data_IF_988381118040
#
_entry.id   IF_988381118040
#
_cell.length_a   1.000
_cell.length_b   1.000
_cell.length_c   1.000
_cell.angle_alpha   90.00
_cell.angle_beta   90.00
_cell.angle_gamma   90.00
#
_symmetry.space_group_name_H-M   'P 1'
#
loop_
_entity.id
_entity.type
_entity.pdbx_description
1 polymer ?
#
# COMPACT_ATOMS: atom_id res chain seq x y z
N UNK A 1 16.52 25.47 14.65
CA UNK A 1 16.77 24.36 14.10
C UNK A 1 16.08 23.05 13.51
N UNK A 2 15.76 24.08 12.36
CA UNK A 2 14.86 23.23 11.66
C UNK A 2 15.56 22.53 9.82
N UNK A 3 16.30 23.30 10.07
CA UNK A 3 17.02 23.67 8.29
C UNK A 3 18.04 22.66 7.80
N UNK A 4 18.52 21.61 8.72
CA UNK A 4 19.37 20.36 8.81
C UNK A 4 18.73 19.19 8.47
N UNK A 5 17.56 19.03 9.01
CA UNK A 5 16.56 17.80 8.86
C UNK A 5 15.98 17.01 7.34
N UNK A 6 15.65 18.20 6.29
CA UNK A 6 15.83 18.26 5.03
C UNK A 6 16.32 17.64 4.57
N UNK A 7 17.59 18.10 4.90
CA UNK A 7 19.23 17.69 3.86
C UNK A 7 19.74 16.27 3.95
N UNK A 8 18.97 15.15 5.04
CA UNK A 8 19.52 13.93 4.91
C UNK A 8 18.15 13.04 4.64
N UNK A 9 17.01 13.45 3.95
CA UNK A 9 16.22 13.12 2.93
C UNK A 9 16.17 13.36 1.93
N UNK A 10 16.62 14.57 1.46
CA UNK A 10 16.59 15.19 0.56
C UNK A 10 17.84 16.30 -0.27
N UNK A 11 18.60 15.27 -0.44
CA UNK A 11 19.82 15.47 -1.14
C UNK A 11 19.94 14.93 -2.38
N UNK A 12 19.31 15.00 -3.42
CA UNK A 12 19.48 14.68 -4.41
C UNK A 12 18.22 15.80 -5.54
N UNK A 13 18.66 17.27 -5.57
CA UNK A 13 18.28 17.72 -6.38
C UNK A 13 19.41 18.87 -6.97
N UNK A 14 20.21 18.37 -7.36
CA UNK A 14 21.11 18.98 -8.42
C UNK A 14 21.31 18.15 -9.82
N UNK A 15 20.67 18.99 -10.58
CA UNK A 15 20.91 18.84 -11.89
C UNK A 15 21.37 17.59 -12.89
N UNK A 16 20.06 16.85 -13.33
CA UNK A 16 19.70 15.96 -14.43
C UNK A 16 19.32 15.94 -15.43
N UNK A 17 19.34 17.62 -16.23
CA UNK A 17 18.94 17.74 -17.90
C UNK A 17 20.04 16.94 -18.42
N UNK A 18 19.52 15.92 -19.12
CA UNK A 18 20.19 15.43 -20.12
C UNK A 18 19.71 14.01 -20.72
N UNK A 19 18.88 14.28 -21.44
CA UNK A 19 18.06 13.29 -22.67
C UNK A 19 17.90 12.00 -21.98
N UNK A 20 15.79 12.33 -21.94
CA UNK A 20 14.94 11.29 -22.35
C UNK A 20 14.99 11.11 -23.71
N UNK A 21 16.12 10.30 -24.17
CA UNK A 21 15.61 9.21 -25.12
C UNK A 21 14.12 8.65 -25.10
N UNK A 22 13.77 9.05 -26.60
CA UNK A 22 12.54 7.96 -26.41
C UNK A 22 12.77 6.67 -26.95
N UNK A 23 12.51 5.84 -25.69
CA UNK A 23 12.55 4.70 -25.53
C UNK A 23 11.47 4.09 -26.09
N UNK A 24 11.34 3.87 -27.43
CA UNK A 24 10.41 2.56 -27.71
C UNK A 24 10.25 1.83 -26.74
N UNK A 25 9.01 1.85 -26.29
CA UNK A 25 8.43 0.81 -25.17
C UNK A 25 8.08 -0.41 -26.03
N UNK A 26 9.36 -1.38 -25.82
CA UNK A 26 9.03 -2.74 -26.83
C UNK A 26 7.80 -3.03 -25.86
N UNK A 27 6.90 -4.11 -26.49
CA UNK A 27 5.84 -4.45 -26.36
C UNK A 27 6.67 -6.01 -25.37
N UNK A 28 7.15 -5.33 -23.60
CA UNK A 28 7.64 -6.79 -22.85
C UNK A 28 5.96 -6.72 -22.68
N UNK A 29 5.62 -8.21 -22.90
CA UNK A 29 4.57 -8.85 -22.06
C UNK A 29 5.13 -8.62 -20.69
N UNK A 30 4.23 -7.92 -19.49
CA UNK A 30 4.14 -7.88 -18.57
C UNK A 30 3.94 -8.94 -17.50
N UNK A 31 5.34 -9.93 -17.55
CA UNK A 31 5.60 -10.98 -16.64
C UNK A 31 5.75 -10.65 -15.57
N UNK A 32 5.02 -11.11 -14.56
CA UNK A 32 4.92 -11.23 -12.92
C UNK A 32 6.33 -11.37 -12.67
N UNK A 33 6.64 -10.47 -11.69
CA UNK A 33 7.55 -10.46 -11.07
C UNK A 33 8.16 -12.04 -10.14
N UNK A 34 9.18 -12.07 -10.17
CA UNK A 34 9.52 -13.68 -9.24
C UNK A 34 8.98 -13.55 -8.03
N UNK A 35 8.22 -14.82 -7.73
CA UNK A 35 7.46 -14.82 -6.45
C UNK A 35 8.75 -14.19 -5.07
N UNK A 36 9.58 -14.89 -5.09
CA UNK A 36 10.59 -14.59 -4.13
C UNK A 36 11.05 -13.46 -3.85
N UNK A 37 10.79 -12.73 -4.85
CA UNK A 37 11.15 -11.20 -5.13
C UNK A 37 10.32 -10.24 -4.03
N UNK A 38 8.63 -10.69 -4.73
CA UNK A 38 7.38 -10.14 -4.03
C UNK A 38 7.57 -10.62 -2.71
N UNK A 39 7.43 -11.88 -2.21
CA UNK A 39 7.96 -12.55 -0.94
C UNK A 39 8.56 -11.34 -0.15
N UNK A 40 9.81 -11.42 -0.45
CA UNK A 40 10.71 -10.44 0.37
C UNK A 40 10.30 -9.08 0.45
N UNK A 41 9.49 -8.39 -0.31
CA UNK A 41 9.26 -7.21 -0.37
C UNK A 41 8.43 -7.19 1.16
N UNK A 42 7.24 -7.88 0.90
CA UNK A 42 5.95 -7.98 1.73
C UNK A 42 7.00 -7.92 3.30
N UNK A 43 7.88 -8.83 3.27
CA UNK A 43 8.56 -9.24 4.46
C UNK A 43 9.02 -8.19 4.96
N UNK A 44 9.80 -7.23 3.94
CA UNK A 44 10.89 -6.22 4.60
C UNK A 44 9.46 -5.05 4.67
N UNK A 45 8.29 -4.90 4.22
CA UNK A 45 7.23 -4.08 4.62
C UNK A 45 6.41 -4.54 5.72
N UNK A 46 6.78 -5.75 6.51
CA UNK A 46 6.13 -6.35 7.92
C UNK A 46 6.88 -5.70 8.90
N UNK A 47 8.73 -5.64 8.81
CA UNK A 47 8.97 -4.61 9.46
C UNK A 47 9.11 -3.36 9.52
N UNK A 48 8.90 -2.95 8.45
CA UNK A 48 8.14 -1.28 8.21
C UNK A 48 7.10 -0.60 8.48
N UNK A 49 6.12 -1.49 8.57
CA UNK A 49 4.67 -1.35 8.91
C UNK A 49 4.54 -1.57 10.77
N UNK A 50 5.59 -2.29 11.33
CA UNK A 50 5.76 -2.29 12.56
C UNK A 50 6.18 -0.87 13.27
N UNK A 51 7.60 -0.60 12.71
CA UNK A 51 7.78 0.33 12.79
C UNK A 51 6.55 1.83 12.71
N UNK A 52 6.11 2.04 11.67
CA UNK A 52 5.21 3.17 11.27
C UNK A 52 3.77 2.76 12.53
N UNK A 53 3.57 1.51 12.91
CA UNK A 53 2.67 1.88 13.91
C UNK A 53 3.03 2.01 15.79
N UNK A 54 4.10 1.88 15.35
CA UNK A 54 4.92 2.58 16.78
C UNK A 54 4.75 4.03 16.87
N UNK A 55 4.53 4.96 15.89
CA UNK A 55 5.11 5.94 15.17
C UNK A 55 3.38 6.91 15.32
N UNK A 56 2.37 6.34 15.43
CA UNK A 56 1.00 7.01 15.81
C UNK A 56 0.81 6.50 16.98
N UNK A 57 -0.48 7.05 16.82
CA UNK A 57 -1.32 6.41 18.49
C UNK A 57 -2.22 5.55 18.51
N UNK A 58 -2.09 4.93 19.31
CA UNK A 58 -2.64 3.29 19.48
C UNK A 58 -4.39 3.27 19.14
N UNK A 59 -4.23 2.82 18.18
CA UNK A 59 -6.08 2.41 17.88
C UNK A 59 -6.86 1.70 19.34
N UNK A 60 -7.75 2.85 19.79
CA UNK A 60 -8.61 2.39 21.06
C UNK A 60 -10.16 1.73 20.38
N UNK A 61 -10.51 2.17 19.06
CA UNK A 61 -11.75 1.67 18.56
C UNK A 61 -11.60 0.03 18.18
N UNK A 62 -11.90 -0.74 19.36
CA UNK A 62 -11.59 -2.32 19.52
C UNK A 62 -12.74 -3.07 18.64
N UNK A 63 -14.13 -2.30 18.58
CA UNK A 63 -15.44 -3.39 18.49
C UNK A 63 -15.38 -2.68 16.82
N UNK A 64 -14.74 -2.10 16.39
CA UNK A 64 -14.77 -1.71 14.84
C UNK A 64 -13.61 -2.19 14.10
N UNK A 65 -13.46 -3.37 13.30
CA UNK A 65 -12.92 -3.73 12.04
C UNK A 65 -12.67 -3.48 10.76
N UNK A 66 -11.74 -3.05 10.21
CA UNK A 66 -12.01 -2.51 8.51
C UNK A 66 -11.93 -3.84 7.43
N UNK A 67 -10.54 -4.61 7.79
CA UNK A 67 -10.60 -6.04 7.38
C UNK A 67 -10.99 -6.72 7.88
N UNK A 68 -12.37 -7.54 7.60
CA UNK A 68 -12.81 -8.60 8.44
C UNK A 68 -13.16 -9.71 7.18
N UNK A 69 -13.25 -11.10 7.57
CA UNK A 69 -13.20 -12.21 7.21
C UNK A 69 -14.06 -12.69 5.96
N UNK A 70 -14.84 -11.50 6.21
CA UNK A 70 -15.59 -11.80 4.10
C UNK A 70 -14.72 -10.92 3.23
N UNK A 71 -13.69 -9.85 3.61
CA UNK A 71 -13.22 -9.32 2.69
C UNK A 71 -12.07 -9.95 2.45
N UNK A 72 -11.62 -10.80 3.44
CA UNK A 72 -10.02 -11.74 2.74
C UNK A 72 -11.11 -12.74 1.67
N UNK A 73 -12.18 -12.98 2.37
CA UNK A 73 -12.48 -14.25 0.82
C UNK A 73 -12.52 -13.16 -0.31
N UNK A 74 -12.98 -11.96 -0.55
CA UNK A 74 -13.00 -11.10 -1.78
C UNK A 74 -11.21 -11.19 -2.54
N UNK A 75 -10.67 -10.45 -1.34
CA UNK A 75 -9.21 -10.01 -1.67
C UNK A 75 -8.31 -11.84 -2.28
N UNK A 76 -9.01 -12.78 -1.55
CA UNK A 76 -8.03 -14.01 -2.63
C UNK A 76 -9.06 -14.37 -3.55
N UNK A 77 -9.99 -13.75 -3.99
CA UNK A 77 -10.66 -14.49 -5.52
C UNK A 77 -11.02 -13.09 -6.66
N UNK A 78 -10.86 -11.90 -5.83
CA UNK A 78 -11.53 -10.84 -6.97
C UNK A 78 -10.29 -10.17 -7.02
N UNK A 79 -9.95 -9.80 -8.22
CA UNK A 79 -8.69 -8.92 -8.35
C UNK A 79 -9.33 -7.26 -8.33
N UNK A 80 -10.27 -6.99 -8.67
CA UNK A 80 -10.87 -5.72 -8.49
C UNK A 80 -11.34 -5.05 -7.09
N UNK A 81 -11.16 -6.25 -6.46
CA UNK A 81 -11.23 -6.38 -4.84
C UNK A 81 -9.82 -5.89 -4.24
N UNK A 82 -8.86 -6.52 -4.85
CA UNK A 82 -7.49 -6.23 -4.55
C UNK A 82 -6.63 -5.20 -5.04
N UNK A 83 -7.08 -4.66 -6.32
CA UNK A 83 -6.87 -3.73 -6.68
C UNK A 83 -7.23 -2.27 -5.56
N UNK A 84 -8.90 -2.16 -5.56
CA UNK A 84 -9.35 -1.25 -5.13
C UNK A 84 -8.97 -1.16 -3.09
N UNK A 85 -8.90 -1.85 -3.00
CA UNK A 85 -8.29 -2.35 -1.03
C UNK A 85 -6.95 -1.41 -1.08
N UNK A 86 -5.85 -1.98 -2.08
CA UNK A 86 -4.67 -1.64 -2.24
C UNK A 86 -4.57 0.35 -2.54
N UNK A 87 -5.42 0.45 -3.27
CA UNK A 87 -5.94 1.93 -3.49
C UNK A 87 -6.30 2.55 -2.84
N UNK A 88 -7.15 1.96 -1.70
CA UNK A 88 -7.91 2.79 -0.45
C UNK A 88 -6.84 3.05 0.54
N UNK A 89 -5.64 2.02 0.81
CA UNK A 89 -4.90 2.39 1.76
C UNK A 89 -4.02 3.56 0.66
N UNK A 90 -3.67 3.93 -0.19
CA UNK A 90 -2.61 4.58 -0.87
C UNK A 90 -3.31 5.87 -0.95
N UNK A 91 -4.43 5.86 -1.49
CA UNK A 91 -5.21 7.09 -1.38
C UNK A 91 -5.81 7.92 0.00
N UNK A 92 -6.45 6.84 0.48
CA UNK A 92 -7.56 7.53 1.54
C UNK A 92 -6.44 7.26 2.78
N UNK A 93 -5.76 6.19 3.14
CA UNK A 93 -4.96 5.75 4.46
C UNK A 93 -3.64 6.64 4.69
N UNK A 94 -2.88 6.27 3.57
CA UNK A 94 -1.42 7.37 3.72
C UNK A 94 -1.50 8.21 2.93
N UNK A 95 -2.39 9.02 1.99
CA UNK A 95 -2.98 10.21 1.77
C UNK A 95 -2.65 11.43 2.50
N UNK A 96 -4.11 10.84 3.60
CA UNK A 96 -4.00 11.26 5.26
C UNK A 96 -3.15 11.20 6.07
N UNK A 97 -2.15 10.18 6.09
CA UNK A 97 -0.57 10.10 7.18
C UNK A 97 -0.34 11.26 6.66
N UNK A 98 0.19 12.26 7.86
CA UNK A 98 1.10 13.42 8.35
C UNK A 98 2.27 12.73 7.96
N UNK A 99 2.77 12.89 6.95
CA UNK A 99 4.13 11.88 6.60
C UNK A 99 5.71 13.15 6.78
N UNK A 100 5.14 13.00 8.30
CA UNK A 100 6.67 13.66 8.71
C UNK A 100 7.50 12.51 9.55
N UNK A 101 9.26 12.46 8.66
CA UNK A 101 9.75 11.82 9.00
C UNK A 101 10.47 10.64 7.86
N UNK A 102 11.45 10.66 7.65
CA UNK A 102 11.99 9.67 6.32
C UNK A 102 11.44 8.24 6.68
N UNK A 103 10.74 7.63 7.63
CA UNK A 103 10.78 6.26 8.10
C UNK A 103 9.45 6.01 7.42
N UNK A 104 8.32 7.45 7.73
CA UNK A 104 6.68 6.85 7.29
C UNK A 104 6.91 7.07 5.42
N UNK A 105 7.79 8.25 4.90
CA UNK A 105 8.08 8.22 3.46
C UNK A 105 8.29 6.91 3.03
N UNK A 106 9.42 6.55 3.79
CA UNK A 106 10.04 5.28 2.63
C UNK A 106 9.15 4.20 2.84
N UNK A 107 8.12 3.98 3.81
CA UNK A 107 7.20 2.69 3.78
C UNK A 107 6.28 3.02 2.87
N UNK A 108 5.58 4.84 3.00
CA UNK A 108 4.82 4.52 1.49
C UNK A 108 5.11 3.86 0.25
N UNK A 109 6.47 4.81 -0.03
CA UNK A 109 6.94 4.48 -1.28
C UNK A 109 7.34 2.59 -1.64
N UNK A 110 7.72 2.18 -0.59
CA UNK A 110 7.82 0.51 -0.80
C UNK A 110 6.62 -0.06 -0.89
N UNK A 111 5.37 0.51 0.15
CA UNK A 111 4.14 0.40 0.04
C UNK A 111 3.39 0.53 -1.72
N UNK A 112 3.89 1.37 -2.33
CA UNK A 112 3.54 1.80 -3.50
C UNK A 112 4.39 0.85 -4.90
N UNK A 113 5.53 1.02 -4.28
CA UNK A 113 6.68 -0.11 -5.53
C UNK A 113 6.15 -1.43 -5.63
N UNK A 114 5.61 -2.40 -4.14
CA UNK A 114 4.53 -3.27 -3.52
C UNK A 114 3.49 -3.62 -4.78
N UNK A 115 2.50 -2.56 -4.68
CA UNK A 115 1.53 -2.10 -5.42
C UNK A 115 1.60 -2.25 -6.59
N UNK A 116 2.61 -1.73 -7.28
CA UNK A 116 2.74 -1.79 -9.04
C UNK A 116 3.32 -3.02 -9.27
N UNK A 117 4.52 -3.55 -8.72
CA UNK A 117 4.67 -5.31 -8.76
C UNK A 117 3.65 -6.31 -8.59
N UNK A 118 2.14 -5.93 -7.49
CA UNK A 118 1.47 -7.05 -8.36
C UNK A 118 0.61 -6.12 -8.89
N UNK A 119 0.38 -5.42 -9.24
CA UNK A 119 -0.40 -5.28 -10.77
C UNK A 119 -0.20 -5.76 -12.31
N UNK A 120 1.31 -6.64 -12.17
CA UNK A 120 2.22 -6.63 -13.03
C UNK A 120 1.68 -8.47 -13.22
N UNK A 121 1.64 -8.84 -12.05
CA UNK A 121 1.30 -10.36 -11.59
C UNK A 121 -0.68 -10.36 -11.11
N UNK A 122 -1.38 -10.02 -11.47
CA UNK A 122 -3.05 -9.61 -11.56
C UNK A 122 -3.17 -8.53 -12.40
N UNK A 123 -3.63 -9.42 -13.29
CA UNK A 123 -4.47 -9.17 -14.35
C UNK A 123 -5.70 -8.95 -14.27
N UNK A 124 -6.00 -7.29 -13.99
CA UNK A 124 -7.71 -7.36 -13.95
C UNK A 124 -8.42 -6.52 -15.01
N UNK A 125 -9.38 -6.94 -15.23
CA UNK A 125 -10.42 -6.03 -16.18
C UNK A 125 -10.55 -4.97 -15.03
N UNK A 126 -10.05 -3.57 -16.06
CA UNK A 126 -10.63 -2.72 -15.71
C UNK A 126 -11.67 -1.95 -15.31
N UNK A 127 -12.32 -1.99 -14.29
CA UNK A 127 -13.85 -1.74 -14.17
C UNK A 127 -13.96 -0.53 -13.02
N UNK A 128 -14.39 0.70 -13.60
CA UNK A 128 -14.58 1.76 -13.00
C UNK A 128 -15.36 1.93 -11.42
N UNK A 129 -16.04 0.75 -11.71
CA UNK A 129 -17.32 0.74 -10.28
C UNK A 129 -16.79 0.47 -9.08
N UNK A 130 -16.51 1.39 -8.09
CA UNK A 130 -16.30 1.16 -6.41
C UNK A 130 -17.16 -0.14 -6.02
N UNK A 131 -16.56 -1.24 -5.49
CA UNK A 131 -17.61 -2.71 -5.06
C UNK A 131 -17.86 -2.51 -4.12
N UNK A 132 -19.17 -2.60 -3.65
CA UNK A 132 -19.56 -2.09 -2.75
C UNK A 132 -19.35 -2.59 -1.26
N UNK A 133 -18.61 -3.62 -1.15
CA UNK A 133 -17.71 -4.02 0.03
C UNK A 133 -16.84 -2.91 0.50
N UNK A 134 -15.94 -2.37 -0.83
CA UNK A 134 -15.23 -0.94 -0.36
C UNK A 134 -15.36 0.23 -0.14
N UNK A 135 -16.81 0.40 -0.23
CA UNK A 135 -17.58 1.55 -0.58
C UNK A 135 -18.47 1.61 1.27
N UNK A 136 -18.18 0.23 1.87
CA UNK A 136 -18.67 0.01 2.91
C UNK A 136 -17.72 0.42 3.76
N UNK A 137 -16.06 0.20 3.11
CA UNK A 137 -15.39 0.20 4.76
C UNK A 137 -15.01 1.38 4.33
N UNK A 138 -14.74 2.22 3.12
CA UNK A 138 -14.63 3.79 2.97
C UNK A 138 -15.69 4.68 3.99
N UNK A 139 -16.86 3.91 4.16
CA UNK A 139 -18.17 4.99 5.11
C UNK A 139 -17.49 4.74 6.79
N UNK A 140 -16.91 3.31 6.89
CA UNK A 140 -16.94 3.12 8.37
C UNK A 140 -15.37 3.95 8.71
N UNK A 141 -14.71 3.98 7.80
CA UNK A 141 -13.05 4.64 7.84
C UNK A 141 -13.31 6.10 8.24
N UNK A 142 -14.39 6.77 6.97
CA UNK A 142 -14.57 8.29 7.60
C UNK A 142 -15.26 8.47 8.40
N UNK A 143 -16.27 7.70 9.18
CA UNK A 143 -17.21 8.10 10.35
C UNK A 143 -16.09 7.77 11.09
N UNK A 144 -15.53 7.36 11.14
CA UNK A 144 -14.06 7.30 12.54
C UNK A 144 -13.04 8.75 12.98
N UNK A 145 -13.27 9.88 11.62
CA UNK A 145 -12.00 10.78 11.52
C UNK A 145 -10.97 10.15 11.12
N UNK A 146 -9.99 10.97 11.98
CA UNK A 146 -8.28 10.83 11.75
C UNK A 146 -8.26 9.52 12.71
N UNK A 147 -9.46 8.79 13.22
CA UNK A 147 -8.81 7.52 14.07
C UNK A 147 -8.54 6.37 13.46
N UNK A 148 -9.67 6.42 12.30
CA UNK A 148 -9.80 5.76 10.91
C UNK A 148 -8.26 5.54 10.32
N UNK A 149 -7.03 6.34 10.32
CA UNK A 149 -6.08 6.16 9.72
C UNK A 149 -5.35 5.29 11.08
N UNK A 150 -5.47 5.53 12.30
CA UNK A 150 -4.48 4.67 13.55
C UNK A 150 -5.15 3.50 13.10
N UNK A 151 -6.77 2.99 12.76
CA UNK A 151 -7.23 1.74 12.53
C UNK A 151 -6.73 1.01 11.34
N UNK A 152 -6.24 2.08 10.27
CA UNK A 152 -6.04 0.99 8.68
C UNK A 152 -4.73 0.76 9.32
N UNK A 153 -4.23 1.55 9.63
CA UNK A 153 -2.55 1.42 10.10
C UNK A 153 -2.18 0.36 11.26
N UNK A 154 -3.20 -0.09 11.94
CA UNK A 154 -2.97 -0.87 13.04
C UNK A 154 -3.39 -2.90 12.81
N UNK A 155 -4.33 -2.52 11.61
CA UNK A 155 -4.75 -3.65 10.59
C UNK A 155 -3.51 -3.89 9.49
N UNK A 156 -3.03 -2.75 9.58
CA UNK A 156 -1.80 -3.19 8.46
C UNK A 156 -1.00 -5.12 8.30
N UNK A 157 -0.64 -5.11 9.11
CA UNK A 157 -0.18 -6.79 9.35
C UNK A 157 -1.38 -7.73 8.79
N UNK A 158 -2.91 -7.58 9.14
CA UNK A 158 -3.46 -7.65 8.58
C UNK A 158 -3.72 -8.27 6.86
N UNK A 159 -3.20 -7.11 6.27
CA UNK A 159 -3.71 -6.51 4.91
C UNK A 159 -2.51 -7.72 4.34
N UNK A 160 -1.12 -7.67 4.52
CA UNK A 160 0.26 -8.05 4.38
C UNK A 160 0.35 -9.53 4.01
N UNK A 161 -0.61 -9.80 5.26
CA UNK A 161 -0.75 -11.58 5.62
C UNK A 161 -1.86 -12.19 4.10
N UNK A 162 -2.44 -11.41 3.48
CA UNK A 162 -3.58 -11.30 2.96
C UNK A 162 -2.46 -11.58 1.21
N UNK A 163 -2.06 -10.28 1.49
CA UNK A 163 -0.89 -10.34 0.11
C UNK A 163 -0.14 -11.50 0.00
N UNK A 164 0.96 -12.08 1.14
CA UNK A 164 2.09 -13.10 1.28
C UNK A 164 0.64 -14.00 0.87
N UNK A 165 -0.08 -14.42 1.41
CA UNK A 165 -1.19 -16.02 1.08
C UNK A 165 -1.11 -15.88 -0.29
N UNK A 166 -2.11 -14.74 -1.12
CA UNK A 166 -2.01 -14.50 -2.32
C UNK A 166 -0.64 -14.64 -3.29
N UNK A 167 0.29 -14.05 -3.02
CA UNK A 167 1.52 -14.86 -3.78
C UNK A 167 2.04 -16.39 -3.38
N UNK A 168 1.30 -17.03 -2.16
CA UNK A 168 1.69 -18.36 -1.92
C UNK A 168 0.69 -19.01 -3.13
N UNK A 169 -0.53 -18.78 -3.12
CA UNK A 169 -1.44 -19.81 -3.99
C UNK A 169 -1.63 -19.68 -5.34
N UNK A 170 -0.85 -18.32 -5.68
CA UNK A 170 -0.33 -18.31 -7.02
C UNK A 170 0.09 -18.99 -8.05
N UNK A 171 -0.05 -20.40 -8.01
CA UNK A 171 0.73 -21.67 -8.73
C UNK A 171 1.10 -21.31 -10.15
#
# INVERSE_FOLDING_TARGET
MLVNFILRCGLLLVTLSLAIAKHKQSSFTKSCYPRGTLSQAVDALYIKAAWLKATIPEDRIKNIRLLKKKTKKQFMKNCQFQEQLLSFFMEDVFGQLQLQGCKKIRFVEDFHSLRQKLSHCISCASSAREMKSITRMKRIFYRIGNKGIYKAISELDILLSWIKKLLESSQ
#
